data_IF_044993798990
#
_entry.id   IF_044993798990
#
_cell.length_a   1.000
_cell.length_b   1.000
_cell.length_c   1.000
_cell.angle_alpha   90.00
_cell.angle_beta   90.00
_cell.angle_gamma   90.00
#
_symmetry.space_group_name_H-M   'P 1'
#
loop_
_entity.id
_entity.type
_entity.pdbx_description
1 polymer ?
#
# COMPACT_ATOMS: atom_id res chain seq x y z
N UNK A 1 14.23 -3.86 -10.05
CA UNK A 1 12.77 -3.49 -8.99
C UNK A 1 13.17 -3.29 -7.41
N UNK A 2 13.63 -4.50 -6.96
CA UNK A 2 14.09 -4.98 -5.97
C UNK A 2 15.50 -3.84 -5.06
N UNK A 3 16.49 -3.62 -6.34
CA UNK A 3 17.41 -3.37 -6.07
C UNK A 3 17.13 -1.46 -5.63
N UNK A 4 15.84 -1.16 -6.62
CA UNK A 4 15.92 0.44 -7.09
C UNK A 4 15.26 0.84 -5.50
N UNK A 5 14.19 -0.21 -5.57
CA UNK A 5 13.30 -0.33 -3.90
C UNK A 5 14.23 0.22 -3.26
N UNK A 6 15.47 -0.09 -2.80
CA UNK A 6 16.35 -0.43 -1.21
C UNK A 6 17.01 1.05 -1.45
N UNK A 7 17.18 1.91 -2.54
CA UNK A 7 17.39 2.73 -2.93
C UNK A 7 16.50 3.88 -2.67
N UNK A 8 15.54 3.63 -2.97
CA UNK A 8 14.03 4.06 -2.42
C UNK A 8 13.86 4.46 -1.02
N UNK A 9 13.70 3.14 -0.23
CA UNK A 9 14.16 3.27 0.68
C UNK A 9 15.09 3.60 1.67
N UNK A 10 16.31 3.53 1.38
CA UNK A 10 17.49 4.62 2.41
C UNK A 10 17.20 6.31 1.79
N UNK A 11 16.62 6.60 0.72
CA UNK A 11 16.62 7.97 0.55
C UNK A 11 15.19 8.54 1.43
N UNK A 12 14.68 7.56 1.30
CA UNK A 12 12.80 8.14 1.70
C UNK A 12 13.39 8.10 3.86
N UNK A 13 14.12 7.28 4.23
CA UNK A 13 14.22 7.01 4.91
C UNK A 13 14.88 8.38 5.97
N UNK A 14 16.19 8.80 4.98
CA UNK A 14 17.00 9.97 5.18
C UNK A 14 16.37 11.22 5.34
N UNK A 15 15.51 11.08 4.53
CA UNK A 15 13.86 12.56 4.01
C UNK A 15 13.58 12.33 5.65
N UNK A 16 13.05 11.29 6.23
CA UNK A 16 11.91 11.09 7.06
C UNK A 16 12.58 11.88 8.48
N UNK A 17 13.81 10.78 8.43
CA UNK A 17 14.71 12.04 9.54
C UNK A 17 14.92 13.13 9.65
N UNK A 18 15.60 13.76 8.34
CA UNK A 18 15.53 14.96 8.28
C UNK A 18 14.46 15.76 8.67
N UNK A 19 13.26 15.88 8.67
CA UNK A 19 11.69 16.17 8.37
C UNK A 19 11.74 16.16 10.04
N UNK A 20 11.86 14.73 10.42
CA UNK A 20 11.97 14.91 11.83
C UNK A 20 12.25 15.32 12.86
N UNK A 21 14.16 15.59 12.31
CA UNK A 21 15.23 16.70 12.99
C UNK A 21 14.62 17.93 13.01
N UNK A 22 14.20 18.57 11.77
CA UNK A 22 13.84 19.85 11.58
C UNK A 22 12.48 20.10 12.27
N UNK A 23 11.75 19.23 12.02
CA UNK A 23 10.03 19.95 12.85
C UNK A 23 9.56 18.34 13.85
N UNK A 24 10.05 17.74 14.17
CA UNK A 24 9.58 17.35 15.38
C UNK A 24 8.82 16.18 15.32
N UNK A 25 8.39 15.50 15.87
CA UNK A 25 7.24 14.39 16.06
C UNK A 25 5.88 14.71 15.21
N UNK A 26 5.43 16.18 15.47
CA UNK A 26 4.24 16.72 14.89
C UNK A 26 4.43 16.98 13.47
N UNK A 27 5.66 17.50 12.95
CA UNK A 27 5.89 17.86 11.32
C UNK A 27 6.21 16.30 10.82
N UNK A 28 7.08 15.48 11.59
CA UNK A 28 6.75 14.13 10.32
C UNK A 28 5.61 13.47 10.18
N UNK A 29 4.73 13.50 11.77
CA UNK A 29 3.28 12.75 11.47
C UNK A 29 2.21 13.69 11.19
N UNK A 30 2.69 15.17 10.48
CA UNK A 30 1.63 15.82 9.45
C UNK A 30 1.84 15.39 8.30
N UNK A 31 2.97 15.59 8.05
CA UNK A 31 3.59 15.23 6.59
C UNK A 31 3.11 13.51 6.20
N UNK A 32 3.39 12.81 7.28
CA UNK A 32 3.00 11.08 6.89
C UNK A 32 1.06 10.96 6.58
N UNK A 33 0.61 11.83 7.38
CA UNK A 33 -0.82 11.92 7.41
C UNK A 33 -1.61 12.64 6.15
N UNK A 34 -0.67 13.48 5.24
CA UNK A 34 -0.89 14.13 4.18
C UNK A 34 -0.53 12.86 3.04
N UNK A 35 1.04 12.53 3.31
CA UNK A 35 0.87 11.56 2.17
C UNK A 35 0.04 10.84 2.07
N UNK A 36 -0.27 10.11 3.38
CA UNK A 36 -1.23 8.79 2.81
C UNK A 36 -2.79 9.13 2.15
N UNK A 37 -3.14 10.68 2.88
CA UNK A 37 -4.71 11.40 2.29
C UNK A 37 -4.26 11.05 0.90
N UNK A 38 -2.93 11.91 0.59
CA UNK A 38 -3.18 12.17 -0.97
C UNK A 38 -2.93 10.63 -1.82
N UNK A 39 -1.90 9.99 -1.43
CA UNK A 39 -1.77 8.23 -1.95
C UNK A 39 -3.14 7.76 -1.90
N UNK A 40 -3.57 7.16 -0.70
CA UNK A 40 -4.39 6.76 -0.66
C UNK A 40 -5.85 6.88 -1.10
N UNK A 41 -5.89 7.97 -1.37
CA UNK A 41 -7.40 8.88 -2.46
C UNK A 41 -6.89 8.10 -3.52
N UNK A 42 -5.64 8.65 -4.33
CA UNK A 42 -5.69 8.08 -5.61
C UNK A 42 -5.87 7.21 -6.07
N UNK A 43 -5.08 6.52 -5.63
CA UNK A 43 -4.72 4.90 -5.58
C UNK A 43 -6.49 4.32 -5.29
N UNK A 44 -6.91 4.47 -3.90
CA UNK A 44 -8.58 4.19 -3.33
C UNK A 44 -9.30 4.03 -4.49
N UNK A 45 -9.31 5.47 -5.64
CA UNK A 45 -10.40 5.75 -6.20
C UNK A 45 -9.74 5.41 -7.49
N UNK A 46 -8.78 5.01 -7.79
CA UNK A 46 -8.14 3.80 -9.07
C UNK A 46 -8.89 2.56 -8.84
N UNK A 47 -8.70 2.05 -7.82
CA UNK A 47 -8.92 0.67 -7.50
C UNK A 47 -10.50 0.59 -7.47
N UNK A 48 -11.18 1.54 -6.70
CA UNK A 48 -12.22 1.50 -6.43
C UNK A 48 -12.77 1.54 -8.17
N UNK A 49 -13.13 2.03 -9.45
CA UNK A 49 -13.40 2.11 -10.24
C UNK A 49 -13.01 1.07 -11.15
N UNK A 50 -11.66 0.88 -10.51
CA UNK A 50 -11.62 -0.94 -11.40
C UNK A 50 -12.18 -1.91 -10.63
N UNK A 51 -12.80 -1.83 -10.02
CA UNK A 51 -13.61 -2.99 -8.93
C UNK A 51 -15.45 -2.81 -9.38
N UNK A 52 -15.56 -1.56 -9.16
CA UNK A 52 -16.73 -1.41 -9.85
C UNK A 52 -17.60 -1.24 -11.23
N UNK A 53 -15.77 -1.39 -12.33
CA UNK A 53 -16.09 -1.61 -13.65
C UNK A 53 -15.63 -3.27 -14.21
N UNK A 54 -15.23 -3.89 -12.60
CA UNK A 54 -15.35 -5.25 -13.53
C UNK A 54 -16.54 -5.57 -12.50
N UNK A 55 -17.73 -5.52 -11.64
CA UNK A 55 -19.06 -5.76 -11.18
C UNK A 55 -19.80 -5.20 -12.52
N UNK A 56 -19.84 -4.47 -13.45
CA UNK A 56 -20.60 -4.48 -14.06
C UNK A 56 -20.40 -4.76 -15.50
N UNK A 57 -19.19 -5.55 -15.49
CA UNK A 57 -18.95 -5.92 -17.28
C UNK A 57 -19.45 -7.20 -17.17
N UNK A 58 -19.20 -8.09 -15.72
CA UNK A 58 -19.76 -9.43 -15.52
C UNK A 58 -18.37 -10.41 -15.80
N UNK A 59 -17.91 -10.02 -16.56
CA UNK A 59 -16.23 -10.76 -17.10
C UNK A 59 -15.45 -10.02 -15.95
N UNK A 60 -15.44 -10.89 -14.61
CA UNK A 60 -14.23 -10.66 -13.95
C UNK A 60 -13.19 -11.44 -14.32
N UNK A 61 -12.34 -12.04 -14.97
CA UNK A 61 -11.55 -13.28 -15.11
C UNK A 61 -10.44 -12.32 -16.30
N UNK A 62 -11.30 -11.27 -17.37
CA UNK A 62 -10.15 -10.53 -18.15
C UNK A 62 -9.57 -9.82 -17.63
N UNK A 63 -8.27 -9.85 -17.28
CA UNK A 63 -7.15 -8.60 -17.38
C UNK A 63 -6.72 -8.25 -18.28
N UNK A 64 -7.93 -7.06 -18.80
CA UNK A 64 -7.76 -6.35 -19.95
C UNK A 64 -6.58 -5.12 -19.87
N UNK A 65 -5.38 -5.96 -20.02
CA UNK A 65 -4.05 -4.72 -20.60
C UNK A 65 -4.31 -3.62 -20.23
N UNK A 66 -4.26 -2.80 -19.67
CA UNK A 66 -4.79 -1.11 -19.79
C UNK A 66 -3.80 -0.61 -20.66
N UNK A 67 -4.04 0.45 -21.25
CA UNK A 67 -3.25 1.34 -23.03
C UNK A 67 -2.85 1.97 -22.77
N UNK A 68 -1.81 1.99 -20.97
CA UNK A 68 -1.05 2.55 -20.83
C UNK A 68 0.14 1.59 -20.53
N UNK A 69 -0.20 0.59 -19.63
CA UNK A 69 0.82 -0.35 -20.42
C UNK A 69 1.16 -1.22 -21.49
N UNK A 70 0.16 -1.04 -22.33
CA UNK A 70 0.25 -1.27 -23.68
C UNK A 70 1.49 -0.36 -24.45
N UNK A 71 1.14 0.81 -24.06
CA UNK A 71 2.02 2.06 -24.79
C UNK A 71 3.74 1.75 -23.98
N UNK A 72 2.96 1.56 -23.06
CA UNK A 72 4.92 1.19 -21.77
C UNK A 72 5.81 0.13 -22.61
N UNK A 73 4.82 -0.77 -22.72
CA UNK A 73 5.31 -2.38 -23.45
C UNK A 73 5.81 -1.98 -25.26
N UNK A 74 5.12 -1.08 -25.90
CA UNK A 74 5.69 -0.50 -27.07
C UNK A 74 6.99 0.33 -27.08
N UNK A 75 7.41 0.88 -25.99
CA UNK A 75 8.26 1.52 -26.09
C UNK A 75 9.83 1.11 -25.82
N UNK A 76 9.78 0.26 -26.72
CA UNK A 76 11.64 -0.62 -26.82
C UNK A 76 13.26 0.50 -27.09
N UNK A 77 13.66 0.51 -25.95
CA UNK A 77 14.75 1.13 -25.75
C UNK A 77 15.99 -0.07 -25.85
N UNK A 78 16.61 0.53 -27.07
CA UNK A 78 17.66 -0.90 -27.28
C UNK A 78 18.76 -0.82 -26.05
N UNK A 79 19.11 -2.16 -25.04
CA UNK A 79 20.00 -2.24 -24.23
C UNK A 79 19.74 -1.97 -22.89
N UNK A 80 18.04 -1.93 -22.68
CA UNK A 80 17.36 -1.58 -21.76
C UNK A 80 16.54 -2.55 -21.24
N UNK A 81 15.93 -3.55 -22.57
CA UNK A 81 14.54 -4.47 -22.27
C UNK A 81 15.53 -5.33 -21.56
N UNK A 82 14.04 -5.85 -20.67
CA UNK A 82 14.23 -7.23 -19.94
C UNK A 82 13.42 -7.92 -19.95
N UNK A 83 13.35 -9.11 -20.14
CA UNK A 83 12.29 -10.28 -20.61
C UNK A 83 12.02 -10.74 -18.89
N UNK A 84 11.17 -10.75 -18.90
CA UNK A 84 10.43 -11.77 -17.53
C UNK A 84 9.89 -12.65 -17.82
N UNK A 85 10.36 -14.05 -18.35
CA UNK A 85 9.64 -15.25 -18.77
C UNK A 85 8.75 -15.62 -17.78
N UNK A 86 8.82 -15.49 -16.20
CA UNK A 86 7.36 -15.74 -15.61
C UNK A 86 6.01 -15.04 -16.15
N UNK A 87 6.44 -13.89 -16.28
CA UNK A 87 4.83 -12.89 -16.41
C UNK A 87 4.86 -12.76 -18.24
N UNK A 88 5.87 -13.49 -18.86
CA UNK A 88 5.92 -13.24 -20.00
C UNK A 88 5.51 -11.90 -21.05
N UNK A 89 6.53 -10.98 -19.84
CA UNK A 89 6.23 -9.20 -20.15
C UNK A 89 7.96 -9.23 -21.26
N UNK A 90 8.15 -8.07 -21.88
CA UNK A 90 9.19 -7.66 -22.14
C UNK A 90 8.95 -5.99 -21.76
N UNK A 91 9.73 -5.43 -20.97
CA UNK A 91 9.34 -4.21 -20.49
C UNK A 91 11.29 -3.15 -20.78
N UNK A 92 10.83 -2.41 -20.63
CA UNK A 92 12.25 -1.25 -20.49
C UNK A 92 13.12 -1.12 -18.82
N UNK A 93 13.62 -1.33 -18.51
CA UNK A 93 14.39 -0.72 -17.14
C UNK A 93 14.05 0.35 -16.73
N UNK A 94 13.63 0.99 -17.77
CA UNK A 94 13.37 2.80 -17.32
C UNK A 94 12.42 2.96 -16.72
N UNK A 95 11.21 1.96 -16.72
CA UNK A 95 10.27 2.29 -15.99
C UNK A 95 10.39 0.96 -15.20
N UNK A 96 10.67 0.03 -14.76
CA UNK A 96 10.63 -0.51 -13.76
C UNK A 96 11.80 0.05 -12.73
N UNK A 97 12.86 0.48 -13.12
CA UNK A 97 13.46 1.61 -11.80
C UNK A 97 12.84 2.64 -10.89
N UNK A 98 12.60 3.12 -11.86
CA UNK A 98 11.87 4.37 -11.26
C UNK A 98 10.50 4.17 -10.53
N UNK A 99 9.63 2.91 -10.95
CA UNK A 99 8.36 2.64 -10.35
C UNK A 99 8.86 1.48 -8.74
N UNK A 100 10.08 1.20 -9.08
CA UNK A 100 10.71 0.54 -7.87
C UNK A 100 11.34 1.51 -7.26
N UNK A 101 12.14 2.64 -7.14
CA UNK A 101 12.40 3.41 -6.44
C UNK A 101 11.45 4.46 -6.00
N UNK A 102 10.54 4.99 -6.00
CA UNK A 102 8.81 4.98 -5.93
C UNK A 102 8.08 4.64 -4.79
N UNK A 103 7.83 2.97 -4.96
CA UNK A 103 7.53 1.93 -3.86
C UNK A 103 8.32 1.97 -2.86
N UNK A 104 9.78 2.46 -2.93
CA UNK A 104 10.95 2.27 -1.78
C UNK A 104 10.87 3.64 -0.79
N UNK A 105 10.60 4.50 -2.02
CA UNK A 105 10.43 5.79 -0.67
C UNK A 105 9.24 6.00 -0.13
N UNK A 106 8.15 5.27 -0.61
CA UNK A 106 6.75 5.36 -0.20
C UNK A 106 6.89 4.49 0.78
N UNK A 107 7.35 3.57 0.80
CA UNK A 107 7.33 2.31 2.09
C UNK A 107 8.00 2.88 3.22
N UNK A 108 9.23 3.41 3.02
CA UNK A 108 10.07 4.03 3.98
C UNK A 108 9.25 5.44 4.44
N UNK A 109 8.66 6.44 4.29
CA UNK A 109 7.88 7.27 4.53
C UNK A 109 7.19 6.93 4.94
N UNK A 110 5.73 6.76 4.25
CA UNK A 110 4.44 6.24 4.56
C UNK A 110 4.12 4.58 5.00
N UNK A 111 4.73 3.90 5.18
CA UNK A 111 4.53 2.77 5.14
C UNK A 111 3.64 1.90 3.91
N UNK A 112 3.48 2.72 3.01
CA UNK A 112 2.47 2.46 2.11
C UNK A 112 2.97 1.44 0.23
N UNK A 113 4.17 0.87 0.62
CA UNK A 113 4.97 0.27 -0.76
C UNK A 113 4.08 -0.70 -1.33
N UNK A 114 3.25 -1.81 -0.35
CA UNK A 114 2.59 -2.75 -1.51
C UNK A 114 1.26 -2.27 -2.48
N UNK A 115 0.73 -0.94 -1.46
CA UNK A 115 -0.34 -0.41 -2.02
C UNK A 115 -0.14 0.70 -3.52
N UNK A 116 1.38 0.87 -3.69
CA UNK A 116 1.36 1.25 -5.03
C UNK A 116 2.72 0.25 -5.69
N UNK A 117 3.17 -0.27 -5.35
CA UNK A 117 3.54 -1.45 -5.92
C UNK A 117 3.13 -2.37 -6.58
N UNK A 118 2.27 -2.78 -6.57
CA UNK A 118 1.09 -3.98 -7.14
C UNK A 118 0.15 -3.39 -8.07
N UNK A 119 -0.44 -2.22 -8.06
CA UNK A 119 -1.13 -1.39 -8.62
C UNK A 119 -0.32 -1.13 -9.62
N UNK A 120 1.20 -0.63 -9.70
CA UNK A 120 2.10 0.00 -10.60
C UNK A 120 2.39 -1.11 -11.52
N UNK A 121 2.59 -2.66 -11.03
CA UNK A 121 3.15 -3.60 -11.88
C UNK A 121 2.07 -3.84 -12.65
N UNK A 122 0.85 -3.89 -12.45
CA UNK A 122 -0.35 -4.05 -13.11
C UNK A 122 -0.55 -3.16 -14.36
N UNK A 123 -1.07 -1.75 -13.87
CA UNK A 123 -1.45 -0.62 -14.66
C UNK A 123 -0.45 -0.01 -15.34
N UNK A 124 1.31 0.11 -15.07
CA UNK A 124 1.96 0.73 -15.27
C UNK A 124 2.67 -0.56 -16.28
N UNK A 125 3.33 -1.86 -16.06
CA UNK A 125 4.03 -2.41 -16.55
C UNK A 125 2.91 -3.69 -17.60
N UNK A 126 1.68 -4.02 -16.66
CA UNK A 126 1.35 -4.76 -17.79
C UNK A 126 1.04 -6.27 -17.07
N UNK A 127 1.58 -6.24 -15.90
CA UNK A 127 2.01 -7.90 -14.97
C UNK A 127 0.68 -8.42 -14.65
N UNK A 128 0.16 -9.70 -14.59
CA UNK A 128 -0.90 -10.33 -14.54
C UNK A 128 -0.73 -10.38 -12.70
N UNK A 129 -2.26 -10.17 -12.64
CA UNK A 129 -1.95 -9.82 -10.74
C UNK A 129 -1.49 -10.63 -9.97
N UNK A 130 -1.54 -12.17 -10.18
CA UNK A 130 -0.90 -13.11 -9.34
C UNK A 130 0.72 -12.79 -9.29
N UNK A 131 1.12 -12.22 -11.00
CA UNK A 131 2.87 -12.45 -10.83
C UNK A 131 3.05 -11.11 -9.88
N UNK A 132 2.32 -10.30 -9.84
CA UNK A 132 2.50 -8.95 -9.49
C UNK A 132 2.46 -8.32 -8.16
N UNK A 133 1.48 -9.44 -7.37
CA UNK A 133 1.41 -9.61 -5.86
C UNK A 133 2.70 -10.70 -5.54
N UNK A 134 2.69 -11.57 -6.27
CA UNK A 134 4.13 -12.41 -5.83
C UNK A 134 5.15 -11.59 -6.02
N UNK A 135 5.54 -10.93 -6.40
CA UNK A 135 6.99 -10.23 -6.73
C UNK A 135 6.75 -9.23 -5.93
N UNK A 136 6.11 -8.54 -5.71
CA UNK A 136 5.52 -7.54 -4.77
C UNK A 136 6.28 -8.05 -2.84
N UNK A 137 5.54 -9.21 -3.12
CA UNK A 137 6.40 -10.04 -1.51
C UNK A 137 7.75 -10.00 -1.41
N UNK A 138 8.32 -10.10 -2.58
CA UNK A 138 9.87 -10.58 -2.59
C UNK A 138 10.53 -9.21 -2.49
N UNK A 139 9.64 -7.92 -3.34
CA UNK A 139 10.43 -6.92 -3.18
C UNK A 139 9.85 -6.00 -1.45
N UNK A 140 8.92 -6.43 -1.02
CA UNK A 140 8.94 -5.95 -0.21
C UNK A 140 9.06 -6.37 1.17
N UNK A 141 10.23 -7.91 0.87
CA UNK A 141 11.17 -8.04 2.20
C UNK A 141 12.42 -7.58 1.98
N UNK A 142 12.51 -7.47 0.54
CA UNK A 142 14.31 -6.34 0.40
C UNK A 142 13.85 -4.97 1.27
N UNK A 143 12.84 -4.60 0.96
CA UNK A 143 13.22 -3.32 1.45
C UNK A 143 12.55 -3.21 2.78
N UNK A 144 12.10 -3.93 3.43
CA UNK A 144 11.69 -4.55 4.69
C UNK A 144 13.27 -4.68 5.16
N UNK A 145 13.79 -5.61 5.03
CA UNK A 145 15.08 -6.09 5.73
C UNK A 145 15.92 -4.73 5.55
N UNK A 146 15.62 -3.81 4.54
CA UNK A 146 16.81 -2.75 3.82
C UNK A 146 16.36 -1.60 5.15
N UNK A 147 15.06 -1.28 5.30
CA UNK A 147 14.37 -0.63 5.98
C UNK A 147 14.37 -0.62 7.56
N UNK A 148 14.61 -1.92 8.22
CA UNK A 148 14.75 -2.08 9.13
C UNK A 148 16.42 -1.91 10.07
N UNK A 149 17.38 -2.26 9.10
CA UNK A 149 18.41 -1.71 8.85
C UNK A 149 18.81 -0.68 9.22
N UNK A 150 18.53 0.86 8.21
CA UNK A 150 18.57 2.02 8.19
C UNK A 150 18.07 2.75 9.73
N UNK A 151 16.22 2.12 9.78
CA UNK A 151 16.09 2.79 11.03
C UNK A 151 16.26 2.02 12.81
N UNK A 152 17.26 1.02 12.37
CA UNK A 152 17.82 0.34 13.73
C UNK A 152 18.82 1.18 13.65
N UNK A 153 19.93 1.49 12.98
CA UNK A 153 21.09 2.15 12.75
C UNK A 153 20.63 3.84 13.42
N UNK A 154 19.73 4.07 12.88
CA UNK A 154 18.92 5.15 13.96
C UNK A 154 18.29 5.18 14.98
N UNK A 155 18.55 4.36 15.91
CA UNK A 155 17.53 3.65 17.00
C UNK A 155 16.23 4.00 17.06
N UNK A 156 15.41 3.83 16.27
CA UNK A 156 14.15 4.11 16.15
C UNK A 156 13.39 2.97 16.25
N UNK A 157 14.07 1.94 16.20
CA UNK A 157 13.43 0.10 16.59
C UNK A 157 13.38 0.04 17.42
N UNK A 158 11.92 -0.20 17.96
CA UNK A 158 11.55 -0.93 19.43
C UNK A 158 11.62 -2.27 18.95
N UNK A 159 12.46 -3.07 19.97
CA UNK A 159 12.09 -4.49 19.33
C UNK A 159 11.41 -5.06 20.05
N UNK A 160 10.13 -4.66 21.42
CA UNK A 160 9.22 -5.26 21.78
C UNK A 160 8.08 -5.58 21.33
N UNK A 161 7.65 -4.29 20.60
CA UNK A 161 6.71 -3.40 19.63
C UNK A 161 6.49 -4.45 18.79
N UNK A 162 8.19 -4.27 17.93
CA UNK A 162 8.29 -5.36 17.24
C UNK A 162 7.65 -6.67 16.64
N UNK A 163 8.07 -7.45 17.67
CA UNK A 163 7.95 -8.93 18.27
C UNK A 163 6.12 -8.95 18.64
N UNK A 164 5.35 -7.89 19.47
CA UNK A 164 3.95 -7.80 18.98
C UNK A 164 3.30 -7.79 18.22
N UNK A 165 3.86 -7.22 17.57
CA UNK A 165 3.21 -6.93 15.99
C UNK A 165 3.12 -8.08 15.11
N UNK A 166 4.54 -8.42 15.34
CA UNK A 166 4.75 -10.00 14.42
C UNK A 166 3.93 -11.35 15.29
N UNK A 167 3.81 -11.50 16.42
CA UNK A 167 2.99 -12.06 17.07
C UNK A 167 1.55 -11.68 16.57
N UNK A 168 0.63 -10.86 16.12
CA UNK A 168 -0.61 -11.16 15.87
C UNK A 168 -0.29 -10.85 14.36
N UNK A 169 0.31 -10.65 13.37
CA UNK A 169 0.33 -10.51 11.94
C UNK A 169 0.85 -12.09 11.74
N UNK A 170 1.30 -13.58 12.23
CA UNK A 170 1.44 -14.42 12.15
C UNK A 170 -0.16 -15.29 12.13
N UNK A 171 -0.77 -14.64 13.11
CA UNK A 171 -2.38 -15.63 13.31
C UNK A 171 -3.20 -14.58 12.43
N UNK A 172 -3.09 -13.29 11.57
CA UNK A 172 -3.63 -12.49 10.55
C UNK A 172 -3.39 -13.01 9.47
N UNK A 173 -2.13 -13.08 8.87
CA UNK A 173 -1.38 -13.56 7.09
C UNK A 173 -2.07 -14.68 7.08
N UNK A 174 -1.92 -15.85 8.06
CA UNK A 174 -2.83 -17.31 7.86
C UNK A 174 -4.62 -17.04 7.61
N UNK A 175 -5.30 -16.55 8.54
CA UNK A 175 -6.38 -16.29 8.31
C UNK A 175 -6.79 -15.53 7.38
N UNK A 176 -6.06 -14.59 6.95
CA UNK A 176 -5.93 -13.83 5.57
C UNK A 176 -6.19 -14.62 4.13
N UNK A 177 -5.35 -15.51 4.22
CA UNK A 177 -5.05 -16.14 3.27
C UNK A 177 -5.59 -17.08 2.77
N UNK A 178 -6.29 -17.71 3.43
CA UNK A 178 -7.19 -18.93 3.75
C UNK A 178 -8.90 -17.90 3.25
N UNK A 179 -8.70 -16.62 4.19
CA UNK A 179 -10.00 -16.12 3.58
C UNK A 179 -10.30 -15.59 2.61
N UNK A 180 -9.27 -15.32 1.74
CA UNK A 180 -9.18 -14.78 0.28
C UNK A 180 -9.46 -16.40 -0.48
N UNK A 181 -9.06 -17.15 -0.39
CA UNK A 181 -9.95 -18.25 -1.59
C UNK A 181 -11.26 -18.28 -1.49
N UNK A 182 -12.23 -17.61 -0.25
CA UNK A 182 -13.74 -17.65 0.09
C UNK A 182 -14.29 -16.47 -0.79
N UNK A 183 -13.16 -15.39 -1.26
CA UNK A 183 -13.99 -13.83 -1.82
C UNK A 183 -13.61 -14.34 -3.31
N UNK A 184 -14.75 -13.18 -3.92
CA UNK A 184 -14.33 -13.84 -5.12
C UNK A 184 -13.22 -12.04 -5.70
N UNK A 185 -12.21 -12.44 -6.62
CA UNK A 185 -11.19 -11.10 -6.80
C UNK A 185 -11.58 -9.99 -6.91
N UNK A 186 -12.84 -9.26 -7.42
CA UNK A 186 -13.75 -8.15 -7.64
C UNK A 186 -13.94 -7.79 -6.13
N UNK A 187 -14.49 -8.66 -5.31
CA UNK A 187 -15.06 -8.19 -4.05
C UNK A 187 -13.48 -7.77 -3.02
N UNK A 188 -12.69 -8.48 -3.27
CA UNK A 188 -11.28 -8.17 -2.49
C UNK A 188 -10.87 -6.67 -3.07
N UNK A 189 -11.00 -6.17 -4.48
CA UNK A 189 -10.72 -5.14 -5.11
C UNK A 189 -11.38 -3.79 -4.33
N UNK A 190 -12.68 -4.40 -4.51
CA UNK A 190 -13.35 -3.57 -3.51
C UNK A 190 -13.79 -3.41 -2.05
N UNK A 191 -13.08 -4.40 -1.61
CA UNK A 191 -12.91 -4.26 -0.03
C UNK A 191 -11.42 -3.18 0.45
N UNK A 192 -10.62 -3.71 -0.59
CA UNK A 192 -9.03 -2.99 -0.61
C UNK A 192 -9.50 -1.62 -0.53
N UNK A 193 -10.16 -1.38 -1.62
CA UNK A 193 -10.16 0.27 -2.15
C UNK A 193 -10.99 0.83 -1.09
N UNK A 194 -12.15 0.09 -0.44
CA UNK A 194 -12.87 1.08 0.50
C UNK A 194 -12.35 1.30 1.94
N UNK A 195 -11.27 0.12 2.54
CA UNK A 195 -10.36 0.32 3.42
C UNK A 195 -9.54 1.57 3.09
N UNK A 196 -8.65 1.54 2.40
CA UNK A 196 -7.84 2.41 1.52
C UNK A 196 -8.28 4.22 2.07
N UNK A 197 -10.04 4.26 1.41
CA UNK A 197 -10.71 5.68 1.25
C UNK A 197 -11.20 5.78 2.80
N UNK A 198 -11.50 4.51 3.89
CA UNK A 198 -11.91 5.14 5.30
C UNK A 198 -10.47 5.41 5.96
N UNK A 199 -9.18 4.65 5.59
CA UNK A 199 -8.22 5.18 5.77
C UNK A 199 -8.04 6.47 5.89
N UNK A 200 -7.77 6.87 4.71
CA UNK A 200 -7.72 8.84 3.76
C UNK A 200 -8.49 9.17 5.06
N UNK A 201 -9.67 9.29 4.71
CA UNK A 201 -10.71 10.13 6.00
C UNK A 201 -10.14 10.08 7.32
N UNK A 202 -10.10 8.71 7.82
CA UNK A 202 -9.49 8.39 9.47
C UNK A 202 -7.50 9.64 9.32
N UNK A 203 -6.94 9.55 8.30
CA UNK A 203 -5.89 10.71 8.15
C UNK A 203 -5.83 11.79 8.46
N UNK A 204 -6.93 12.03 7.60
CA UNK A 204 -7.33 13.15 7.40
C UNK A 204 -7.93 14.10 8.32
N UNK A 205 -8.91 13.72 8.85
CA UNK A 205 -9.40 13.79 10.43
C UNK A 205 -8.03 14.40 11.95
N UNK A 206 -6.77 13.91 11.41
CA UNK A 206 -5.83 13.91 12.17
C UNK A 206 -5.07 15.79 12.15
N UNK A 207 -4.95 15.66 10.51
CA UNK A 207 -4.24 16.39 10.15
C UNK A 207 -4.24 17.74 10.91
N UNK A 208 -5.55 18.47 11.08
CA UNK A 208 -5.96 19.54 12.30
C UNK A 208 -5.21 19.44 13.39
N UNK A 209 -4.91 18.10 13.92
CA UNK A 209 -4.73 18.43 14.78
C UNK A 209 -3.19 18.30 15.10
N UNK A 210 -2.46 17.89 14.44
CA UNK A 210 -0.79 18.38 14.35
C UNK A 210 -0.41 19.66 13.26
N UNK A 211 -1.38 20.55 12.74
CA UNK A 211 -1.71 21.79 12.78
C UNK A 211 -1.26 22.65 14.09
N UNK A 212 -1.98 22.39 14.87
CA UNK A 212 -2.37 22.89 15.96
C UNK A 212 -1.01 22.67 17.07
N UNK A 213 -1.01 21.54 17.10
CA UNK A 213 0.53 20.97 17.62
C UNK A 213 1.68 21.94 17.20
N UNK A 214 1.32 22.03 15.87
CA UNK A 214 3.03 22.85 14.97
C UNK A 214 2.50 24.57 15.37
N UNK A 215 1.18 24.84 16.00
CA UNK A 215 1.22 26.34 17.04
C UNK A 215 0.78 26.98 15.01
N UNK A 216 0.34 26.59 14.38
CA UNK A 216 -0.43 27.30 13.11
C UNK A 216 -1.52 27.43 12.71
N UNK A 217 -2.35 26.40 13.85
CA UNK A 217 -3.85 26.66 13.67
C UNK A 217 -4.06 26.46 15.10
N UNK A 218 -5.02 27.72 16.03
CA UNK A 218 -5.55 27.52 17.09
C UNK A 218 -7.02 26.62 17.54
N UNK A 219 -6.79 25.01 17.97
CA UNK A 219 -7.19 24.36 18.18
C UNK A 219 -7.93 24.03 19.37
N UNK A 220 -9.05 24.65 19.86
CA UNK A 220 -9.62 24.16 21.18
C UNK A 220 -9.24 22.31 21.67
N UNK A 221 -8.42 22.05 22.95
CA UNK A 221 -8.03 20.96 23.59
C UNK A 221 -9.21 19.75 23.28
N UNK A 222 -10.33 19.99 23.74
CA UNK A 222 -11.61 18.60 23.42
C UNK A 222 -11.77 18.53 22.26
N UNK A 223 -11.82 19.38 20.86
CA UNK A 223 -11.51 19.39 19.13
C UNK A 223 -10.93 18.32 19.31
N UNK A 224 -9.69 18.81 19.40
CA UNK A 224 -8.39 18.06 19.33
C UNK A 224 -8.56 16.50 19.53
N UNK A 225 -9.17 16.16 21.05
CA UNK A 225 -9.23 14.86 21.19
C UNK A 225 -10.85 14.34 20.76
N UNK A 226 -11.69 14.79 20.25
CA UNK A 226 -12.65 14.22 19.45
C UNK A 226 -12.03 13.77 18.23
N UNK A 227 -11.56 14.60 17.31
CA UNK A 227 -10.60 14.63 16.15
C UNK A 227 -9.81 13.14 16.11
N UNK A 228 -8.91 13.11 17.43
CA UNK A 228 -8.07 11.66 17.30
C UNK A 228 -8.88 10.55 17.50
N UNK A 229 -9.92 10.57 18.85
CA UNK A 229 -11.16 9.73 18.78
C UNK A 229 -11.65 9.00 17.16
N UNK A 230 -12.06 10.62 16.88
CA UNK A 230 -12.43 9.99 15.66
C UNK A 230 -11.91 9.10 14.55
N UNK A 231 -10.88 9.74 14.33
CA UNK A 231 -9.67 8.76 13.10
C UNK A 231 -9.57 7.66 13.97
N UNK A 232 -8.66 7.23 15.13
CA UNK A 232 -9.12 6.14 15.67
C UNK A 232 -10.82 5.27 15.27
N UNK A 233 -11.55 5.79 15.35
CA UNK A 233 -12.33 5.05 15.05
C UNK A 233 -12.98 4.47 13.95
N UNK A 234 -12.35 5.62 13.26
CA UNK A 234 -12.27 5.51 11.72
C UNK A 234 -11.72 4.24 10.91
N UNK A 235 -10.33 4.64 11.45
CA UNK A 235 -9.33 3.18 11.17
C UNK A 235 -9.78 2.00 12.35
N UNK A 236 -10.43 1.35 13.00
CA UNK A 236 -10.73 0.31 13.96
C UNK A 236 -11.75 0.17 12.94
N UNK A 237 -13.07 0.92 12.30
CA UNK A 237 -13.94 0.10 11.41
C UNK A 237 -13.21 -0.03 10.01
N UNK A 238 -12.28 0.58 9.55
CA UNK A 238 -11.72 0.16 8.21
C UNK A 238 -10.98 -1.45 8.08
N UNK A 239 -10.66 -1.51 9.62
CA UNK A 239 -10.24 -2.79 9.97
C UNK A 239 -11.22 -3.76 10.17
N UNK A 240 -12.25 -3.61 10.44
CA UNK A 240 -13.52 -4.06 11.11
C UNK A 240 -14.49 -4.56 9.60
N UNK A 241 -14.55 -3.37 8.37
CA UNK A 241 -14.66 -4.17 7.05
C UNK A 241 -13.82 -4.97 6.40
N UNK A 242 -12.93 -5.32 6.29
CA UNK A 242 -12.26 -6.48 5.52
C UNK A 242 -12.34 -7.64 6.44
N UNK A 243 -12.47 -7.37 7.59
CA UNK A 243 -12.30 -8.91 8.79
C UNK A 243 -14.06 -9.57 8.87
N UNK A 244 -14.87 -8.66 8.52
CA UNK A 244 -16.33 -8.91 8.51
C UNK A 244 -16.06 -9.69 6.97
N UNK A 245 -16.08 -9.09 5.89
CA UNK A 245 -16.02 -9.76 4.45
C UNK A 245 -15.69 -10.75 4.71
N UNK A 246 -14.47 -10.94 5.10
CA UNK A 246 -13.09 -12.20 4.79
C UNK A 246 -14.11 -13.60 5.74
N UNK A 247 -14.13 -12.88 6.90
CA UNK A 247 -14.89 -14.00 8.17
C UNK A 247 -16.30 -14.30 7.71
N UNK A 248 -16.92 -13.48 7.56
CA UNK A 248 -18.21 -13.65 6.79
C UNK A 248 -18.34 -14.60 5.13
N UNK A 249 -17.36 -14.28 4.63
CA UNK A 249 -17.03 -15.57 3.37
C UNK A 249 -16.71 -16.71 3.81
N UNK A 250 -16.13 -16.64 4.95
CA UNK A 250 -15.66 -18.17 5.24
C UNK A 250 -16.39 -18.92 5.85
N UNK A 251 -17.37 -18.11 6.54
CA UNK A 251 -18.58 -18.93 7.36
C UNK A 251 -19.64 -19.55 6.48
N UNK A 252 -20.00 -18.56 5.54
CA UNK A 252 -20.80 -19.18 4.09
C UNK A 252 -20.09 -20.60 3.48
N UNK A 253 -19.46 -21.33 3.85
CA UNK A 253 -18.74 -22.13 3.66
C UNK A 253 -18.34 -22.19 2.28
N UNK A 254 -19.04 -21.90 0.91
CA UNK A 254 -18.23 -21.99 -0.34
C UNK A 254 -17.21 -21.61 -0.88
N UNK A 255 -16.03 -22.80 -0.69
CA UNK A 255 -14.79 -22.44 -1.35
C UNK A 255 -14.79 -22.08 -3.56
N UNK A 256 -14.37 -20.81 -3.84
CA UNK A 256 -14.47 -20.54 -4.94
C UNK A 256 -13.86 -21.87 -5.89
N UNK A 257 -14.16 -22.56 -6.86
CA UNK A 257 -13.11 -23.12 -7.86
C UNK A 257 -12.05 -21.84 -8.24
N UNK A 258 -10.48 -22.49 -8.03
CA UNK A 258 -9.36 -22.12 -8.52
C UNK A 258 -9.71 -22.18 -10.02
N UNK A 259 -10.04 -21.02 -10.88
CA UNK A 259 -9.29 -20.87 -11.91
C UNK A 259 -7.92 -20.96 -12.14
N UNK A 260 -7.73 -21.83 -12.46
CA UNK A 260 -5.47 -22.23 -12.78
C UNK A 260 -5.51 -21.43 -13.91
#
# INVERSE_FOLDING_TARGET
MATSASVGVWVGAGFMESVRRNYGEAGSSLYVSVAFVVVLTLVGLFVLRDALRAMRSGNADHEETHRFARWVQSVEIPGTMMTFHVAKLRVSALFTLPLGFCTGLLASTIAVGGFIGVPGMIYLLGAPTLVASATELVIAFVMGLTGTLKYAMGGYVDIRLAMLILLGSLFGIQLGAIGTTYVRPYMIKLVTAMIMLIVAVSRALVIPVYLGELRVLALAEPAARLLKVASFACMVAALAVGAIVIVGAMLKGRRLPHTV
#
